data_IF_015162049288
#
_entry.id   IF_015162049288
#
_cell.length_a   1.000
_cell.length_b   1.000
_cell.length_c   1.000
_cell.angle_alpha   90.00
_cell.angle_beta   90.00
_cell.angle_gamma   90.00
#
_symmetry.space_group_name_H-M   'P 1'
#
loop_
_entity.id
_entity.type
_entity.pdbx_description
1 polymer ?
#
# COMPACT_ATOMS: atom_id res chain seq x y z
N UNK A 1 9.30 10.83 3.06
CA UNK A 1 7.72 10.03 3.02
C UNK A 1 7.26 11.38 2.75
N UNK A 2 7.00 12.06 3.03
CA UNK A 2 6.19 13.81 2.48
C UNK A 2 6.11 13.76 0.71
N UNK A 3 7.48 13.77 0.01
CA UNK A 3 7.59 13.54 -0.99
C UNK A 3 7.24 12.78 -2.25
N UNK A 4 7.28 11.23 -1.23
CA UNK A 4 6.31 10.38 -1.73
C UNK A 4 4.98 10.44 -1.68
N UNK A 5 4.46 11.08 -0.56
CA UNK A 5 3.59 10.99 -0.20
C UNK A 5 2.62 11.49 -1.35
N UNK A 6 2.97 12.82 -2.11
CA UNK A 6 3.04 13.74 -2.88
C UNK A 6 2.70 13.04 -3.83
N UNK A 7 3.27 12.23 -4.36
CA UNK A 7 3.39 11.33 -5.72
C UNK A 7 2.11 10.25 -5.54
N UNK A 8 2.26 9.46 -4.58
CA UNK A 8 1.36 8.93 -4.00
C UNK A 8 -0.71 9.24 -4.60
N UNK A 9 0.10 10.53 -3.66
CA UNK A 9 -1.50 11.28 -3.78
C UNK A 9 -2.25 11.38 -5.11
N UNK A 10 -1.07 12.19 -5.92
CA UNK A 10 -1.38 11.86 -7.95
C UNK A 10 -1.95 10.98 -8.26
N UNK A 11 -1.02 9.74 -7.87
CA UNK A 11 -1.50 8.43 -8.47
C UNK A 11 -2.84 7.77 -8.00
N UNK A 12 -3.32 8.47 -6.92
CA UNK A 12 -4.93 8.53 -6.17
C UNK A 12 -5.57 9.01 -7.15
N UNK A 13 -5.55 10.58 -7.32
CA UNK A 13 -5.85 11.04 -7.99
C UNK A 13 -6.78 10.27 -9.50
N UNK A 14 -5.78 9.79 -9.90
CA UNK A 14 -5.98 9.45 -11.65
C UNK A 14 -6.70 8.01 -11.08
N UNK A 15 -6.69 7.00 -10.19
CA UNK A 15 -6.37 5.71 -10.04
C UNK A 15 -5.62 5.04 -10.83
N UNK A 16 -4.22 5.09 -10.86
CA UNK A 16 -3.13 5.33 -12.04
C UNK A 16 -3.11 4.03 -11.30
N UNK A 17 -2.96 2.69 -12.59
CA UNK A 17 -2.82 1.23 -12.41
C UNK A 17 -0.79 1.02 -12.12
N UNK A 18 -0.21 1.64 -11.79
CA UNK A 18 1.24 1.95 -11.62
C UNK A 18 1.70 1.25 -9.79
N UNK A 19 2.70 0.38 -10.28
CA UNK A 19 2.50 -0.59 -8.89
C UNK A 19 3.72 0.30 -8.11
N UNK A 20 3.47 1.67 -7.65
CA UNK A 20 4.43 2.75 -6.97
C UNK A 20 4.42 2.43 -5.89
N UNK A 21 3.25 2.00 -5.11
CA UNK A 21 3.41 1.62 -3.85
C UNK A 21 4.17 0.13 -3.78
N UNK A 22 3.47 -0.27 -4.44
CA UNK A 22 4.36 -1.60 -4.28
C UNK A 22 5.79 -1.90 -4.18
N UNK A 23 6.70 -1.05 -5.16
CA UNK A 23 7.77 -1.14 -5.54
C UNK A 23 7.94 0.01 -4.35
N UNK A 24 8.01 1.17 -4.44
CA UNK A 24 8.32 1.92 -3.40
C UNK A 24 8.55 1.67 -1.70
N UNK A 25 7.33 1.30 -1.25
CA UNK A 25 7.58 1.02 0.17
C UNK A 25 7.85 -0.24 0.30
N UNK A 26 6.54 -1.32 -0.03
CA UNK A 26 6.74 -2.85 0.28
C UNK A 26 7.79 -3.81 -0.42
N UNK A 27 8.59 -3.08 -1.40
CA UNK A 27 9.79 -4.21 -2.03
C UNK A 27 11.21 -3.47 -2.23
N UNK A 28 11.41 -2.27 -2.11
CA UNK A 28 13.08 -1.89 -1.93
C UNK A 28 13.15 -0.81 -1.32
N UNK A 29 12.36 -0.06 -0.06
CA UNK A 29 12.63 0.80 1.16
C UNK A 29 13.31 0.21 1.68
N UNK A 30 13.17 -1.13 2.22
CA UNK A 30 13.61 -1.95 3.11
C UNK A 30 14.99 -2.56 2.74
N UNK A 31 15.25 -2.92 1.25
CA UNK A 31 16.50 -3.25 0.60
C UNK A 31 17.67 -1.81 0.78
N UNK A 32 16.83 -1.05 0.41
CA UNK A 32 17.84 0.80 0.83
C UNK A 32 18.19 0.82 1.64
N UNK A 33 16.97 0.54 2.89
CA UNK A 33 17.92 1.08 4.49
C UNK A 33 18.45 -0.14 4.87
N UNK A 34 18.29 -1.45 4.29
CA UNK A 34 18.76 -2.88 5.41
C UNK A 34 19.34 -3.65 4.32
N UNK A 35 19.62 -3.72 3.42
CA UNK A 35 20.33 -4.61 2.53
C UNK A 35 21.57 -4.55 2.79
N UNK A 36 22.43 -5.73 2.18
CA UNK A 36 23.71 -5.82 2.31
C UNK A 36 24.08 -4.72 1.02
N UNK A 37 24.94 -4.86 0.87
CA UNK A 37 25.68 -4.26 -0.84
C UNK A 37 25.66 -4.99 -1.84
N UNK A 38 25.49 -6.28 -1.77
CA UNK A 38 25.11 -7.18 -3.08
C UNK A 38 23.50 -7.13 -3.28
N UNK A 39 22.56 -7.16 -2.59
CA UNK A 39 21.74 -6.92 -2.40
C UNK A 39 20.99 -5.68 -3.26
N UNK A 40 21.36 -4.18 -2.46
CA UNK A 40 21.20 -3.11 -3.24
C UNK A 40 21.53 -2.82 -4.73
N UNK A 41 22.73 -3.49 -4.81
CA UNK A 41 23.16 -3.57 -6.12
C UNK A 41 22.45 -3.75 -7.15
N UNK A 42 22.32 -5.11 -6.68
CA UNK A 42 21.55 -6.49 -7.67
C UNK A 42 19.97 -5.61 -7.93
N UNK A 43 19.50 -5.30 -6.75
CA UNK A 43 17.93 -5.12 -6.98
C UNK A 43 17.47 -3.34 -6.88
N UNK A 44 17.96 -2.40 -6.54
CA UNK A 44 17.74 -1.28 -6.41
C UNK A 44 18.12 -0.50 -7.88
N UNK A 45 19.01 -0.76 -8.36
CA UNK A 45 20.32 -0.34 -9.74
C UNK A 45 18.57 -0.47 -11.05
N UNK A 46 17.95 -1.28 -11.06
CA UNK A 46 17.08 -1.84 -12.08
C UNK A 46 15.85 -1.48 -11.28
N UNK A 47 15.40 -1.69 -9.75
CA UNK A 47 14.20 -0.29 -9.75
C UNK A 47 13.98 0.80 -10.12
N UNK A 48 15.09 1.70 -10.20
CA UNK A 48 15.57 3.01 -10.42
C UNK A 48 15.68 3.31 -11.42
N UNK A 49 15.82 2.69 -12.75
CA UNK A 49 16.06 2.34 -13.82
C UNK A 49 14.58 1.97 -14.35
N UNK A 50 13.76 1.38 -13.59
CA UNK A 50 12.32 0.92 -14.01
C UNK A 50 12.43 -0.58 -14.61
N UNK A 51 13.33 -0.92 -14.66
CA UNK A 51 14.03 -2.23 -15.72
C UNK A 51 12.97 -3.47 -14.42
N UNK A 52 12.56 -3.63 -13.44
CA UNK A 52 12.00 -4.36 -12.17
C UNK A 52 11.38 -3.51 -11.27
N UNK A 53 10.55 -4.25 -11.02
CA UNK A 53 9.58 -4.23 -9.84
C UNK A 53 9.49 -5.15 -8.60
N UNK A 54 9.49 -4.29 -7.46
CA UNK A 54 9.41 -5.15 -6.31
C UNK A 54 8.30 -5.29 -5.59
N UNK A 55 7.98 -6.34 -4.74
CA UNK A 55 6.73 -6.26 -3.78
C UNK A 55 6.98 -6.66 -2.36
N UNK A 56 6.37 -6.50 -1.53
CA UNK A 56 6.40 -7.06 -0.65
C UNK A 56 4.99 -8.10 0.51
N UNK A 57 5.33 -9.00 0.81
CA UNK A 57 4.35 -9.70 1.69
C UNK A 57 4.47 -9.51 3.15
N UNK A 58 3.74 -8.08 3.37
CA UNK A 58 3.53 -8.02 5.02
C UNK A 58 2.36 -7.73 5.79
N UNK A 59 1.56 -8.54 4.87
CA UNK A 59 0.02 -8.69 5.84
C UNK A 59 0.18 -10.12 6.99
N UNK A 60 -0.38 -9.94 7.68
CA UNK A 60 -0.38 -10.35 8.93
C UNK A 60 -1.52 -11.25 8.67
N UNK A 61 -1.00 -13.09 8.69
CA UNK A 61 -1.64 -14.44 8.20
C UNK A 61 -3.04 -14.60 9.18
N UNK A 62 -3.98 -13.88 9.36
CA UNK A 62 -5.18 -14.69 9.55
C UNK A 62 -5.70 -15.39 9.12
N UNK A 63 -6.13 -15.33 7.80
CA UNK A 63 -6.93 -16.31 6.98
C UNK A 63 -5.82 -17.05 6.30
N UNK A 64 -4.56 -17.47 6.53
CA UNK A 64 -3.82 -18.36 5.25
C UNK A 64 -3.15 -19.76 5.72
N UNK A 65 -2.61 -20.39 4.99
CA UNK A 65 -1.35 -21.48 5.89
C UNK A 65 -0.48 -20.78 6.38
N UNK A 66 -0.10 -20.32 7.65
CA UNK A 66 1.03 -19.73 8.44
C UNK A 66 2.28 -20.32 7.60
N UNK A 67 3.14 -19.33 7.05
CA UNK A 67 4.17 -19.34 6.68
C UNK A 67 5.72 -19.96 7.93
N UNK A 68 5.96 -21.50 7.49
CA UNK A 68 6.89 -22.31 8.10
C UNK A 68 8.50 -22.03 7.84
N UNK A 69 9.36 -21.68 8.67
CA UNK A 69 10.65 -21.89 8.12
C UNK A 69 11.31 -23.09 8.79
N UNK A 70 12.01 -24.21 7.83
CA UNK A 70 12.75 -25.21 8.65
C UNK A 70 14.43 -25.07 8.06
N UNK A 71 15.10 -25.29 8.97
CA UNK A 71 16.52 -25.65 8.80
C UNK A 71 16.39 -26.78 7.76
N UNK A 72 17.47 -26.28 6.83
CA UNK A 72 17.81 -27.88 5.86
C UNK A 72 19.62 -27.96 6.29
N UNK A 73 20.13 -27.73 7.04
CA UNK A 73 21.32 -27.64 6.99
C UNK A 73 22.50 -26.52 6.71
N UNK A 74 21.89 -26.12 5.18
CA UNK A 74 23.02 -25.20 4.52
C UNK A 74 22.17 -23.54 4.33
N UNK A 75 20.80 -23.65 4.95
CA UNK A 75 20.05 -22.41 4.79
C UNK A 75 18.58 -23.13 5.23
N UNK A 76 17.48 -22.48 4.99
CA UNK A 76 16.54 -22.45 5.24
C UNK A 76 15.57 -22.94 4.07
N UNK A 77 14.32 -23.69 4.20
CA UNK A 77 12.86 -24.09 3.82
C UNK A 77 12.07 -22.89 4.24
N UNK A 78 11.12 -22.62 2.86
CA UNK A 78 9.92 -21.98 3.45
C UNK A 78 8.55 -22.89 2.53
N UNK A 79 7.95 -22.98 3.60
CA UNK A 79 6.60 -23.69 3.18
C UNK A 79 4.91 -22.57 3.76
N UNK A 80 4.24 -22.55 3.32
CA UNK A 80 2.78 -21.83 2.85
C UNK A 80 2.67 -20.77 2.18
N UNK A 81 1.86 -19.98 3.09
CA UNK A 81 0.89 -18.69 2.13
C UNK A 81 1.12 -17.45 2.27
N UNK A 82 1.12 -16.40 1.22
CA UNK A 82 0.81 -15.25 1.47
C UNK A 82 -0.23 -14.51 0.60
N UNK A 83 -1.41 -13.85 1.18
CA UNK A 83 -2.43 -13.33 0.05
C UNK A 83 -2.54 -12.26 -0.25
N UNK A 84 -3.12 -11.85 -1.06
CA UNK A 84 -3.26 -10.54 -1.66
C UNK A 84 -2.02 -9.54 -1.65
N UNK A 85 -1.16 -9.99 -1.91
CA UNK A 85 0.29 -9.63 -2.39
C UNK A 85 0.43 -8.70 -3.54
N UNK A 86 0.70 -7.15 -3.50
CA UNK A 86 0.50 -6.16 -4.48
C UNK A 86 1.31 -6.21 -5.59
N UNK A 87 0.62 -6.64 -6.68
CA UNK A 87 1.67 -6.21 -8.10
C UNK A 87 2.54 -7.99 -8.43
N UNK A 88 2.01 -8.49 -7.56
CA UNK A 88 3.21 -9.73 -7.52
C UNK A 88 2.94 -10.68 -8.71
N UNK A 89 2.42 -10.08 -10.10
CA UNK A 89 2.37 -11.12 -11.24
C UNK A 89 3.04 -9.82 -11.99
N UNK A 90 3.77 -8.58 -11.81
CA UNK A 90 4.71 -7.77 -12.62
C UNK A 90 6.57 -7.67 -11.58
N UNK A 91 5.95 -8.01 -10.30
CA UNK A 91 7.49 -8.34 -9.46
C UNK A 91 8.39 -8.86 -9.78
N UNK A 92 9.61 -8.60 -9.97
CA UNK A 92 10.97 -9.77 -10.47
C UNK A 92 11.33 -10.52 -8.97
N UNK A 93 10.43 -9.91 -7.84
CA UNK A 93 10.92 -10.32 -6.18
C UNK A 93 10.44 -9.66 -5.19
N UNK A 94 9.70 -10.31 -3.73
CA UNK A 94 8.97 -10.08 -3.00
C UNK A 94 9.63 -9.81 -1.62
N UNK A 95 9.55 -8.57 -0.80
CA UNK A 95 9.81 -9.57 0.90
C UNK A 95 9.59 -9.71 1.17
N UNK A 96 9.34 -10.63 2.33
CA UNK A 96 8.06 -11.77 3.05
C UNK A 96 8.93 -11.73 4.48
N UNK A 97 8.32 -11.43 5.26
CA UNK A 97 8.85 -11.97 6.98
C UNK A 97 8.81 -13.18 7.32
N UNK A 98 9.98 -13.42 7.90
CA UNK A 98 9.84 -14.80 8.07
C UNK A 98 10.22 -15.43 9.43
N UNK A 99 9.88 -16.62 10.38
CA UNK A 99 10.53 -16.38 11.76
C UNK A 99 11.51 -17.98 11.30
N UNK A 100 12.61 -17.48 12.06
CA UNK A 100 13.90 -18.15 12.31
C UNK A 100 14.44 -18.32 13.63
N UNK A 101 14.30 -20.01 14.33
CA UNK A 101 14.45 -19.77 16.06
C UNK A 101 13.99 -19.03 16.15
N UNK A 102 12.84 -18.79 15.91
CA UNK A 102 11.48 -17.83 17.28
C UNK A 102 11.92 -16.44 17.08
N UNK A 103 12.69 -16.21 16.06
CA UNK A 103 13.06 -14.28 15.64
C UNK A 103 12.73 -14.19 14.55
N UNK A 104 12.14 -12.84 14.04
CA UNK A 104 11.38 -12.74 12.58
C UNK A 104 12.57 -11.89 12.23
N UNK A 105 12.72 -12.34 10.42
CA UNK A 105 13.47 -12.18 9.59
C UNK A 105 13.00 -11.69 8.43
N UNK A 106 13.14 -10.71 7.68
CA UNK A 106 12.91 -10.70 6.10
C UNK A 106 13.89 -11.26 5.24
N UNK A 107 13.08 -12.33 4.46
CA UNK A 107 13.79 -12.52 3.26
C UNK A 107 12.95 -11.77 1.85
N UNK A 108 14.40 -11.44 0.70
CA UNK A 108 14.23 -11.24 -0.48
C UNK A 108 14.10 -12.43 -1.29
N UNK A 109 12.89 -12.85 -2.09
CA UNK A 109 12.59 -14.20 -2.28
C UNK A 109 12.47 -13.74 -4.21
N UNK A 110 13.10 -14.06 -5.25
CA UNK A 110 12.87 -14.21 -6.61
C UNK A 110 11.14 -14.83 -7.28
N UNK A 111 10.43 -14.15 -7.38
CA UNK A 111 8.85 -14.57 -7.80
C UNK A 111 9.30 -15.68 -9.50
N UNK A 112 9.84 -15.97 -9.35
CA UNK A 112 10.66 -17.38 -10.50
C UNK A 112 11.29 -18.26 -9.86
N UNK A 113 11.61 -18.28 -8.52
CA UNK A 113 12.49 -19.12 -7.28
C UNK A 113 11.64 -20.57 -7.46
N UNK A 114 12.61 -21.75 -7.51
CA UNK A 114 11.62 -23.15 -7.45
C UNK A 114 11.02 -23.21 -6.35
N UNK A 115 10.00 -23.68 -6.61
CA UNK A 115 9.07 -24.21 -5.14
C UNK A 115 7.33 -22.86 -5.22
N UNK A 116 7.60 -21.40 -5.60
CA UNK A 116 7.17 -20.48 -5.34
C UNK A 116 6.12 -20.25 -6.79
N UNK A 117 4.62 -20.50 -6.23
CA UNK A 117 3.93 -20.21 -7.18
C UNK A 117 2.82 -18.87 -7.07
N UNK A 118 2.36 -18.29 -8.10
CA UNK A 118 1.43 -16.48 -7.99
C UNK A 118 0.41 -17.14 -8.49
N UNK A 119 -1.36 -17.39 -8.10
CA UNK A 119 -1.99 -17.01 -8.13
C UNK A 119 -2.61 -15.60 -8.57
N UNK A 120 -3.04 -15.21 -9.22
CA UNK A 120 -4.04 -13.91 -9.53
C UNK A 120 -4.91 -13.96 -8.75
N UNK A 121 -5.36 -12.99 -8.18
CA UNK A 121 -6.50 -12.74 -7.51
C UNK A 121 -7.74 -11.58 -7.71
N UNK A 122 -8.65 -11.75 -8.25
CA UNK A 122 -9.59 -10.44 -7.90
C UNK A 122 -9.87 -9.57 -6.89
N UNK A 123 -10.16 -8.65 -6.48
CA UNK A 123 -10.26 -7.73 -5.51
C UNK A 123 -11.08 -6.59 -5.44
N UNK A 124 -11.93 -5.87 -4.97
CA UNK A 124 -12.92 -4.91 -5.21
C UNK A 124 -12.41 -3.92 -6.10
N UNK A 125 -11.09 -3.15 -5.79
CA UNK A 125 -10.39 -2.31 -6.46
C UNK A 125 -9.44 -2.42 -7.71
N UNK A 126 -9.67 -4.12 -8.32
CA UNK A 126 -9.25 -4.28 -9.42
C UNK A 126 -7.94 -3.91 -9.60
N UNK A 127 -6.83 -3.81 -8.74
CA UNK A 127 -6.01 -3.62 -8.75
C UNK A 127 -5.07 -4.84 -9.12
N UNK A 128 -3.65 -5.17 -9.33
CA UNK A 128 -3.45 -6.29 -9.96
C UNK A 128 -2.53 -6.75 -8.27
N UNK A 129 -3.46 -8.02 -7.67
CA UNK A 129 -2.63 -8.78 -6.53
C UNK A 129 -2.91 -10.07 -6.63
N UNK A 130 -2.21 -10.80 -5.96
CA UNK A 130 -1.87 -12.84 -5.99
C UNK A 130 -1.86 -12.99 -4.67
N UNK A 131 -2.31 -14.48 -4.38
CA UNK A 131 -1.68 -15.30 -3.71
C UNK A 131 -0.09 -15.73 -4.17
N UNK A 132 0.56 -15.57 -2.93
CA UNK A 132 1.74 -16.10 -3.44
C UNK A 132 1.85 -17.96 -2.26
N UNK A 133 2.00 -19.30 -3.25
CA UNK A 133 2.14 -20.68 -2.54
C UNK A 133 3.82 -20.90 -2.36
N UNK A 134 4.04 -20.86 -1.67
CA UNK A 134 5.70 -21.71 -1.09
C UNK A 134 5.40 -22.72 -0.54
N UNK A 135 6.33 -23.70 -1.80
CA UNK A 135 6.47 -25.19 -1.39
C UNK A 135 8.03 -25.43 -1.27
N UNK A 136 8.15 -25.47 0.10
CA UNK A 136 9.66 -25.20 0.21
C UNK A 136 11.06 -25.06 -0.73
N UNK A 137 10.38 -23.70 -0.41
CA UNK A 137 11.53 -22.80 -1.41
C UNK A 137 12.64 -22.39 -0.58
N UNK A 138 13.66 -22.91 -1.33
CA UNK A 138 14.79 -22.61 -0.54
C UNK A 138 15.35 -21.50 -0.28
N UNK A 139 16.14 -20.99 1.21
CA UNK A 139 16.61 -19.72 1.21
C UNK A 139 18.17 -20.03 1.82
N UNK A 140 18.93 -18.75 1.62
CA UNK A 140 20.48 -18.47 2.69
C UNK A 140 20.47 -17.52 3.46
N UNK A 141 21.50 -17.11 4.24
CA UNK A 141 21.47 -15.92 4.63
C UNK A 141 21.65 -14.82 3.52
N UNK A 142 21.99 -15.26 2.20
CA UNK A 142 22.08 -14.09 1.41
C UNK A 142 20.63 -13.57 0.93
N UNK A 143 19.99 -14.61 0.85
CA UNK A 143 18.18 -13.46 1.01
C UNK A 143 18.02 -12.97 1.70
N UNK A 144 18.64 -13.11 3.26
CA UNK A 144 18.19 -12.48 4.44
C UNK A 144 18.46 -10.79 4.28
N UNK A 145 17.67 -10.23 4.68
CA UNK A 145 18.29 -8.31 5.53
C UNK A 145 18.95 -8.59 6.60
N UNK A 146 20.14 -7.66 6.97
CA UNK A 146 20.70 -7.85 8.07
C UNK A 146 20.12 -7.14 9.06
N UNK A 147 19.55 -6.50 9.22
CA UNK A 147 18.17 -5.86 10.48
C UNK A 147 17.64 -6.81 11.11
N UNK A 148 17.11 -6.59 12.35
CA UNK A 148 16.18 -7.56 13.01
C UNK A 148 14.56 -7.23 12.28
N UNK A 149 13.90 -8.46 11.85
CA UNK A 149 12.96 -8.12 11.36
C UNK A 149 11.71 -7.42 11.81
N UNK A 150 11.31 -7.15 12.91
CA UNK A 150 10.06 -6.40 13.91
C UNK A 150 10.91 -5.09 13.81
N UNK A 151 12.05 -4.58 13.39
CA UNK A 151 12.33 -3.58 13.28
C UNK A 151 11.53 -3.17 11.68
N UNK A 152 12.12 -3.95 10.89
CA UNK A 152 12.01 -4.06 9.59
C UNK A 152 10.25 -3.89 9.06
N UNK A 153 9.74 -4.57 9.57
CA UNK A 153 8.25 -4.61 9.61
C UNK A 153 7.25 -3.67 10.20
N UNK A 154 8.12 -2.92 11.22
CA UNK A 154 7.67 -1.55 12.15
C UNK A 154 7.73 -1.16 11.19
N UNK A 155 8.67 -0.39 10.38
CA UNK A 155 9.19 0.91 10.02
C UNK A 155 8.55 0.87 7.85
N UNK A 156 8.62 -0.65 8.08
CA UNK A 156 7.36 -0.36 6.23
C UNK A 156 6.06 -0.60 6.87
N UNK A 157 5.48 -1.11 7.96
CA UNK A 157 4.30 -0.84 8.18
C UNK A 157 3.53 0.86 8.97
N UNK A 158 4.31 1.24 9.10
CA UNK A 158 4.27 2.91 9.51
C UNK A 158 4.23 3.44 7.86
N UNK A 159 5.28 3.26 7.40
CA UNK A 159 5.05 3.70 5.69
C UNK A 159 4.39 3.56 4.72
N UNK A 160 3.77 2.00 4.76
CA UNK A 160 2.82 1.40 4.58
C UNK A 160 1.46 1.96 4.41
N UNK A 161 1.01 2.16 5.79
CA UNK A 161 -0.41 3.15 6.67
C UNK A 161 -0.12 4.43 6.00
N UNK A 162 1.03 5.51 6.14
CA UNK A 162 1.24 6.51 5.44
C UNK A 162 1.15 6.77 4.15
N UNK A 163 1.48 5.94 2.83
CA UNK A 163 1.11 5.78 1.66
C UNK A 163 0.00 4.78 1.41
N UNK A 164 -0.99 4.42 2.04
CA UNK A 164 -2.46 4.09 1.60
C UNK A 164 -3.28 5.68 2.18
N UNK A 165 -2.71 6.15 3.25
CA UNK A 165 -4.25 7.24 3.27
C UNK A 165 -3.34 8.65 2.37
N UNK A 166 -2.34 8.23 1.72
CA UNK A 166 -1.85 9.44 0.53
C UNK A 166 -2.71 8.80 -0.94
N UNK A 167 -2.79 7.84 -1.13
CA UNK A 167 -3.73 7.08 -2.26
C UNK A 167 -4.77 7.45 -1.97
N UNK A 168 -5.93 6.90 -1.05
CA UNK A 168 -7.25 7.80 -0.41
C UNK A 168 -7.03 9.10 -0.72
N UNK A 169 -6.29 9.57 -0.20
CA UNK A 169 -6.36 11.35 -0.07
C UNK A 169 -6.85 12.01 -1.29
N UNK A 170 -6.05 11.17 -2.33
CA UNK A 170 -5.70 11.32 -3.82
C UNK A 170 -7.16 10.73 -4.66
N UNK A 171 -7.67 9.95 -4.64
CA UNK A 171 -8.78 9.18 -4.71
C UNK A 171 -10.26 10.37 -4.12
N UNK A 172 -10.50 10.73 -2.83
CA UNK A 172 -11.17 11.32 -2.32
C UNK A 172 -11.28 13.20 -3.30
N UNK A 173 -9.89 13.64 -2.84
CA UNK A 173 -9.97 15.07 -3.78
C UNK A 173 -10.27 14.84 -5.30
N UNK A 174 -10.54 13.83 -5.75
CA UNK A 174 -10.92 13.84 -7.45
C UNK A 174 -12.30 13.38 -7.61
N UNK A 175 -12.52 12.48 -6.21
CA UNK A 175 -14.15 12.12 -6.47
C UNK A 175 -14.99 13.20 -6.20
N UNK A 176 -14.32 14.56 -5.28
CA UNK A 176 -15.13 15.91 -4.77
C UNK A 176 -14.88 16.56 -6.06
N UNK A 177 -14.37 16.52 -6.86
CA UNK A 177 -14.08 17.45 -7.36
C UNK A 177 -14.48 17.26 -9.01
N UNK A 178 -14.84 15.80 -9.35
CA UNK A 178 -15.77 15.09 -10.28
C UNK A 178 -17.43 15.53 -9.55
N UNK A 179 -17.81 15.53 -8.58
CA UNK A 179 -18.94 15.52 -7.69
C UNK A 179 -19.10 17.01 -7.77
N UNK A 180 -18.54 17.96 -7.45
CA UNK A 180 -18.72 19.26 -7.83
C UNK A 180 -18.78 19.79 -8.89
N UNK A 181 -18.09 19.26 -10.18
CA UNK A 181 -18.75 19.80 -11.77
C UNK A 181 -20.05 18.98 -12.28
N UNK A 182 -19.90 17.71 -11.81
CA UNK A 182 -21.19 17.22 -11.97
C UNK A 182 -22.57 17.62 -11.49
N UNK A 183 -22.39 18.31 -9.85
CA UNK A 183 -23.65 18.61 -8.97
C UNK A 183 -23.83 20.09 -9.84
N UNK A 184 -23.10 20.80 -10.42
CA UNK A 184 -23.11 22.42 -11.00
C UNK A 184 -23.68 22.23 -12.36
N UNK A 185 -23.34 21.31 -12.63
CA UNK A 185 -23.74 21.06 -14.35
C UNK A 185 -25.30 20.26 -14.68
N UNK A 186 -25.74 19.48 -13.78
CA UNK A 186 -27.15 18.84 -13.85
C UNK A 186 -27.95 19.53 -13.02
N UNK A 187 -28.47 19.01 -14.26
CA UNK A 187 -29.81 19.67 -14.06
C UNK A 187 -31.28 19.02 -12.82
N UNK A 188 -32.35 19.13 -12.06
CA UNK A 188 -33.05 19.10 -11.60
C UNK A 188 -33.98 19.87 -11.16
N UNK A 189 -35.71 19.18 -11.48
CA UNK A 189 -36.89 20.60 -10.97
C UNK A 189 -36.14 21.92 -11.30
N UNK A 190 -35.46 22.07 -12.77
CA UNK A 190 -34.98 22.96 -13.46
C UNK A 190 -34.23 24.49 -13.12
N UNK A 191 -33.22 23.38 -12.43
CA UNK A 191 -32.14 24.47 -12.25
C UNK A 191 -30.96 23.34 -11.57
N UNK A 192 -29.65 23.74 -11.57
CA UNK A 192 -28.51 22.82 -11.00
C UNK A 192 -28.73 22.33 -9.79
N UNK A 193 -28.29 21.25 -9.35
CA UNK A 193 -28.58 20.26 -8.28
C UNK A 193 -27.73 21.19 -7.04
N UNK A 194 -26.62 21.52 -7.32
CA UNK A 194 -25.69 22.69 -6.40
C UNK A 194 -26.54 23.55 -5.90
N UNK A 195 -27.51 23.99 -6.79
CA UNK A 195 -28.34 24.76 -5.92
C UNK A 195 -29.49 24.42 -4.26
N UNK A 196 -29.56 23.19 -4.08
CA UNK A 196 -29.78 22.56 -3.22
C UNK A 196 -29.40 22.68 -1.90
N UNK A 197 -29.17 22.68 -1.01
CA UNK A 197 -28.88 23.04 0.56
C UNK A 197 -28.28 21.60 0.94
N UNK A 198 -28.88 20.71 0.51
CA UNK A 198 -29.05 19.42 0.95
C UNK A 198 -27.65 18.60 0.29
N UNK A 199 -27.57 19.14 -1.28
CA UNK A 199 -26.08 18.99 -1.68
C UNK A 199 -25.29 19.65 -1.51
N UNK A 200 -25.15 20.61 -1.26
CA UNK A 200 -24.34 21.69 -0.74
C UNK A 200 -23.25 21.25 0.51
N UNK A 201 -24.57 21.24 1.45
CA UNK A 201 -24.05 20.79 3.02
C UNK A 201 -23.12 19.33 3.17
N UNK A 202 -23.81 18.22 2.13
CA UNK A 202 -23.00 17.08 1.95
C UNK A 202 -21.41 16.91 1.38
N UNK A 203 -21.60 17.81 0.43
CA UNK A 203 -20.08 18.13 -0.83
C UNK A 203 -19.08 19.05 0.43
N UNK A 204 -19.83 20.27 1.02
CA UNK A 204 -19.36 20.73 2.53
C UNK A 204 -18.32 19.43 3.56
N UNK A 205 -19.38 18.91 3.79
CA UNK A 205 -18.70 17.75 4.72
C UNK A 205 -18.09 17.25 4.54
N UNK A 206 -17.89 16.23 3.18
CA UNK A 206 -17.03 16.06 2.57
C UNK A 206 -15.23 16.75 2.50
N UNK A 207 -15.90 17.53 1.79
CA UNK A 207 -14.08 18.85 2.11
C UNK A 207 -13.81 18.79 3.57
N UNK A 208 -14.29 18.61 4.16
CA UNK A 208 -13.92 18.73 6.09
C UNK A 208 -13.14 17.22 6.21
N UNK A 209 -13.74 16.27 5.41
CA UNK A 209 -13.10 15.16 6.18
C UNK A 209 -12.25 14.82 4.86
N UNK A 210 -11.97 15.24 3.99
CA UNK A 210 -10.22 15.14 2.96
C UNK A 210 -9.72 16.65 3.43
N UNK A 211 -9.65 17.39 4.33
CA UNK A 211 -8.84 18.23 5.06
C UNK A 211 -8.19 17.26 6.01
N UNK A 212 -9.51 16.44 7.31
CA UNK A 212 -8.74 16.21 8.07
C UNK A 212 -7.89 14.57 7.80
N UNK A 213 -8.42 14.30 6.55
CA UNK A 213 -7.46 12.85 6.11
C UNK A 213 -5.95 13.61 5.72
N UNK A 214 -5.81 14.91 5.03
CA UNK A 214 -4.66 15.61 4.46
C UNK A 214 -3.53 16.00 5.53
N UNK A 215 -4.06 16.58 6.55
CA UNK A 215 -3.87 17.43 8.20
C UNK A 215 -2.96 16.27 8.36
N UNK A 216 -3.66 15.14 8.30
CA UNK A 216 -3.16 14.08 9.51
C UNK A 216 -1.95 12.96 8.90
N UNK A 217 -2.81 12.86 7.62
CA UNK A 217 -1.37 12.21 6.87
C UNK A 217 -0.21 13.16 6.64
N UNK A 218 -0.28 14.37 6.65
CA UNK A 218 0.93 15.17 6.31
C UNK A 218 2.06 15.00 7.37
N UNK A 219 1.07 15.00 8.50
CA UNK A 219 1.85 15.43 10.11
C UNK A 219 2.17 13.87 10.19
N UNK A 220 1.88 12.68 9.77
CA UNK A 220 2.36 11.21 10.20
C UNK A 220 3.60 11.00 9.56
N UNK A 221 3.70 11.63 7.94
CA UNK A 221 4.69 11.86 6.90
C UNK A 221 5.76 12.42 7.78
N UNK A 222 5.58 13.78 8.08
CA UNK A 222 6.21 14.89 8.58
C UNK A 222 7.07 14.15 9.49
N UNK A 223 6.41 13.77 10.79
CA UNK A 223 6.96 12.98 11.67
C UNK A 223 7.77 11.98 11.34
N UNK A 224 7.59 11.04 10.86
CA UNK A 224 8.40 9.94 10.20
C UNK A 224 9.75 10.67 9.55
N UNK A 225 9.61 11.33 9.08
CA UNK A 225 11.02 12.27 7.86
C UNK A 225 12.02 12.77 9.01
N UNK A 226 11.31 13.13 9.88
CA UNK A 226 12.12 14.26 11.06
C UNK A 226 12.85 13.25 12.17
N UNK A 227 12.38 11.85 12.00
CA UNK A 227 12.77 10.75 13.27
C UNK A 227 11.45 10.64 14.22
N UNK A 228 10.78 11.13 14.60
CA UNK A 228 9.77 11.78 15.81
C UNK A 228 9.23 9.99 16.07
N UNK A 229 8.63 10.35 16.81
CA UNK A 229 7.81 8.94 17.45
C UNK A 229 6.55 9.46 16.88
N UNK A 230 6.07 8.73 15.82
CA UNK A 230 4.77 8.91 15.02
C UNK A 230 3.98 7.42 15.11
N UNK A 231 3.38 6.74 15.99
CA UNK A 231 2.93 5.46 15.58
C UNK A 231 1.58 6.35 15.94
N UNK A 232 1.33 7.23 16.73
CA UNK A 232 -0.14 7.55 17.18
C UNK A 232 -0.41 8.42 15.89
N UNK A 233 0.43 9.37 15.15
CA UNK A 233 -0.08 10.08 14.22
C UNK A 233 -0.10 9.24 12.82
N UNK A 234 0.25 8.21 13.06
CA UNK A 234 0.00 7.11 11.97
C UNK A 234 -1.23 6.39 11.81
N UNK A 235 -1.52 5.85 13.60
CA UNK A 235 -2.88 5.68 13.52
C UNK A 235 -3.71 6.63 13.52
N UNK A 236 -3.57 7.86 13.91
CA UNK A 236 -4.73 8.63 13.68
C UNK A 236 -5.03 8.75 11.71
N UNK A 237 -3.88 8.89 11.17
CA UNK A 237 -4.15 9.56 9.84
C UNK A 237 -4.61 7.87 9.65
N UNK A 238 -4.29 6.44 9.43
CA UNK A 238 -5.13 5.64 8.68
C UNK A 238 -6.39 5.75 9.35
N UNK A 239 -7.32 6.10 10.28
CA UNK A 239 -8.26 6.04 10.93
C UNK A 239 -9.09 6.89 10.02
N UNK A 240 -8.42 8.39 10.04
CA UNK A 240 -9.13 9.16 8.98
C UNK A 240 -8.87 8.86 7.89
N UNK A 241 -8.02 8.37 6.98
CA UNK A 241 -8.23 7.95 5.46
C UNK A 241 -9.17 6.63 5.52
N UNK A 242 -9.58 5.80 6.49
CA UNK A 242 -10.46 5.02 6.31
C UNK A 242 -11.75 5.05 6.22
N UNK A 243 -12.08 5.68 7.74
CA UNK A 243 -13.14 6.31 8.23
C UNK A 243 -13.97 7.41 7.33
N UNK A 244 -12.89 8.10 7.11
CA UNK A 244 -13.70 9.71 6.34
C UNK A 244 -13.69 9.45 4.96
N UNK A 245 -12.36 8.53 4.54
CA UNK A 245 -12.43 8.20 2.71
C UNK A 245 -13.36 7.32 2.42
N UNK A 246 -13.95 6.88 3.11
CA UNK A 246 -15.65 5.90 3.21
C UNK A 246 -16.34 7.10 3.13
N UNK A 247 -16.54 7.58 3.87
CA UNK A 247 -17.63 8.91 4.05
C UNK A 247 -17.52 9.81 2.66
N UNK A 248 -16.36 10.09 2.55
CA UNK A 248 -16.75 11.02 1.32
C UNK A 248 -16.72 10.27 -0.06
N UNK A 249 -16.35 8.89 -0.22
CA UNK A 249 -16.81 7.74 -1.63
C UNK A 249 -18.01 7.80 -1.69
N UNK A 250 -18.47 7.45 0.00
CA UNK A 250 -20.13 7.08 -0.40
C UNK A 250 -20.96 8.48 -0.53
N UNK A 251 -20.70 10.02 -0.32
CA UNK A 251 -21.54 11.10 -0.63
C UNK A 251 -21.05 11.17 -1.83
N UNK A 252 -20.11 11.26 -2.46
CA UNK A 252 -19.58 11.70 -3.98
C UNK A 252 -20.63 10.62 -4.90
N UNK A 253 -20.71 9.35 -4.89
CA UNK A 253 -21.52 8.46 -5.58
C UNK A 253 -22.95 8.46 -5.03
N UNK A 254 -23.55 9.39 -3.82
CA UNK A 254 -24.77 9.05 -3.73
C UNK A 254 -25.06 10.86 -4.42
N UNK A 255 -24.70 11.42 -4.27
CA UNK A 255 -24.43 12.63 -5.11
C UNK A 255 -24.91 12.79 -6.71
N UNK A 256 -23.79 11.44 -7.54
CA UNK A 256 -23.80 11.27 -8.82
C UNK A 256 -25.48 10.61 -9.08
N UNK A 257 -25.90 10.09 -8.25
CA UNK A 257 -26.96 9.04 -8.61
C UNK A 257 -26.67 7.94 -9.54
N UNK A 258 -27.94 7.41 -10.40
CA UNK A 258 -27.07 6.59 -11.34
C UNK A 258 -26.09 6.40 -11.86
N UNK A 259 -25.42 7.27 -12.20
CA UNK A 259 -23.67 7.66 -12.74
C UNK A 259 -22.76 7.36 -11.97
N UNK A 260 -23.00 7.26 -10.56
CA UNK A 260 -22.22 6.89 -9.49
C UNK A 260 -21.82 5.47 -9.42
N UNK A 261 -23.03 4.44 -9.54
CA UNK A 261 -22.91 3.22 -9.37
C UNK A 261 -22.14 2.39 -9.95
#
# INVERSE_FOLDING_TARGET
MVELSLVLQQQGRKVAPVPLFATSILGSWAIAKYGKSAQKEHWLQEVCSGNQILTGAWAPQKNSTKLITENDGNGWRITGEKLAVPACNLSSAVLVPITIDGNQRIAIISLDKKGLQKKIVETTNLELQGNLSFDAVELTEEDLLDEKGEIVFQEVSQRAKIGICALILGCCEEALTMTAQHVSEREQFGRPLSTNQGVALQAADAHIDIDGIRVTQLQAAWQLDEGFECSKAVSSAKWWASEAGQRVVVTTQHLHGGTGA
#
